data_IF_603656819059
#
_entry.id   IF_603656819059
#
_cell.length_a   1.000
_cell.length_b   1.000
_cell.length_c   1.000
_cell.angle_alpha   90.00
_cell.angle_beta   90.00
_cell.angle_gamma   90.00
#
_symmetry.space_group_name_H-M   'P 1'
#
loop_
_entity.id
_entity.type
_entity.pdbx_description
1 polymer ?
#
# COMPACT_ATOMS: atom_id res chain seq x y z
N UNK A 1 -5.76 -68.63 30.51
CA UNK A 1 -6.41 -68.02 29.28
C UNK A 1 -6.94 -67.06 29.65
N UNK A 2 -5.96 -65.43 29.77
CA UNK A 2 -6.10 -64.23 28.94
C UNK A 2 -7.94 -63.93 28.80
N UNK A 3 -7.52 -62.39 29.62
CA UNK A 3 -8.28 -61.72 30.06
C UNK A 3 -8.91 -60.65 28.86
N UNK A 4 -10.16 -60.67 28.95
CA UNK A 4 -10.31 -59.21 27.81
C UNK A 4 -11.54 -57.72 28.60
N UNK A 5 -10.37 -57.03 29.52
CA UNK A 5 -10.87 -55.52 29.62
C UNK A 5 -11.63 -55.30 28.87
N UNK A 6 -13.01 -54.49 28.77
CA UNK A 6 -13.57 -53.38 28.60
C UNK A 6 -13.68 -52.47 29.23
N UNK A 7 -12.50 -51.56 29.05
CA UNK A 7 -12.59 -49.96 29.61
C UNK A 7 -12.89 -48.67 28.63
N UNK A 8 -13.19 -47.37 29.28
CA UNK A 8 -14.57 -47.09 28.47
C UNK A 8 -14.34 -46.22 27.32
N UNK A 9 -15.00 -46.07 26.48
CA UNK A 9 -15.06 -44.83 25.08
C UNK A 9 -14.44 -43.14 26.09
N UNK A 10 -13.43 -42.78 25.56
CA UNK A 10 -12.60 -41.60 26.11
C UNK A 10 -13.33 -40.55 24.90
N UNK A 11 -14.12 -39.81 25.79
CA UNK A 11 -15.13 -38.87 24.94
C UNK A 11 -13.95 -37.97 24.67
N UNK A 12 -13.25 -37.39 23.83
CA UNK A 12 -13.03 -36.02 22.75
C UNK A 12 -13.09 -35.40 23.97
N UNK A 13 -12.88 -34.72 24.49
CA UNK A 13 -13.11 -32.85 25.38
C UNK A 13 -12.40 -31.97 24.37
N UNK A 14 -13.07 -31.81 22.96
CA UNK A 14 -13.22 -30.88 22.45
C UNK A 14 -12.78 -29.76 23.43
N UNK A 15 -11.73 -28.77 23.52
CA UNK A 15 -11.14 -27.76 24.44
C UNK A 15 -11.83 -26.72 23.65
N UNK A 16 -13.17 -26.09 24.22
CA UNK A 16 -13.37 -25.01 23.75
C UNK A 16 -12.71 -23.84 23.91
N UNK A 17 -12.43 -23.50 22.57
CA UNK A 17 -11.48 -22.30 22.14
C UNK A 17 -11.96 -21.07 23.10
N UNK A 18 -11.73 -20.38 23.68
CA UNK A 18 -12.60 -19.12 24.06
C UNK A 18 -13.07 -18.12 22.94
N UNK A 19 -14.05 -17.58 22.91
CA UNK A 19 -14.76 -16.54 21.65
C UNK A 19 -13.82 -15.71 21.43
N UNK A 20 -13.23 -15.22 21.92
CA UNK A 20 -11.75 -14.19 21.95
C UNK A 20 -10.78 -14.86 21.40
N UNK A 21 -10.43 -15.69 21.88
CA UNK A 21 -9.12 -16.65 21.04
C UNK A 21 -10.07 -17.24 19.22
N UNK A 22 -10.87 -17.82 19.86
CA UNK A 22 -11.36 -17.93 18.42
C UNK A 22 -11.62 -16.79 17.21
N UNK A 23 -11.82 -15.85 17.73
CA UNK A 23 -12.03 -14.17 17.38
C UNK A 23 -11.02 -13.97 16.34
N UNK A 24 -9.85 -13.95 17.39
CA UNK A 24 -8.37 -13.59 17.38
C UNK A 24 -7.35 -14.11 16.18
N UNK A 25 -7.81 -16.22 16.41
CA UNK A 25 -7.57 -16.89 15.62
C UNK A 25 -8.26 -16.96 14.18
N UNK A 26 -9.57 -16.04 13.57
CA UNK A 26 -10.03 -16.35 13.03
C UNK A 26 -9.75 -15.55 11.71
N UNK A 27 -8.19 -15.50 10.94
CA UNK A 27 -7.66 -14.58 10.46
C UNK A 27 -6.30 -15.53 10.68
N UNK A 28 -5.75 -15.98 11.07
CA UNK A 28 -4.78 -16.83 10.82
C UNK A 28 -4.43 -17.45 9.64
N UNK A 29 -3.80 -17.57 9.01
CA UNK A 29 -2.92 -18.20 8.05
C UNK A 29 -2.74 -19.77 8.89
N UNK A 30 -3.60 -20.56 8.49
CA UNK A 30 -2.76 -21.76 8.80
C UNK A 30 -1.88 -22.27 8.01
N UNK A 31 -1.08 -22.22 7.98
CA UNK A 31 0.12 -23.32 7.00
C UNK A 31 -0.33 -24.32 7.01
N UNK A 32 0.37 -24.89 5.84
CA UNK A 32 -0.57 -26.36 5.72
C UNK A 32 0.53 -27.13 6.40
N UNK A 33 0.10 -27.82 7.60
CA UNK A 33 0.79 -29.04 8.24
C UNK A 33 0.19 -29.92 7.61
N UNK A 34 0.96 -30.26 6.49
CA UNK A 34 1.38 -31.92 6.12
C UNK A 34 0.73 -32.31 4.54
N UNK A 35 0.84 -33.70 4.21
CA UNK A 35 0.97 -33.70 2.45
C UNK A 35 -0.48 -34.38 2.28
N UNK A 36 -1.79 -34.47 3.24
CA UNK A 36 -2.87 -34.98 3.46
C UNK A 36 -4.33 -34.16 3.66
N UNK A 37 -4.09 -32.86 3.78
CA UNK A 37 -4.96 -31.98 4.36
C UNK A 37 -5.83 -31.52 3.00
N UNK A 38 -7.39 -31.97 2.29
CA UNK A 38 -7.51 -31.08 1.60
C UNK A 38 -7.75 -29.36 1.26
N UNK A 39 -7.32 -29.13 0.62
CA UNK A 39 -7.46 -27.24 0.30
C UNK A 39 -8.99 -27.22 0.91
N UNK A 40 -9.26 -26.22 2.21
CA UNK A 40 -10.25 -25.87 2.38
C UNK A 40 -9.88 -24.36 1.47
N UNK A 41 -11.68 -24.39 1.16
CA UNK A 41 -11.38 -23.29 -0.20
C UNK A 41 -11.49 -22.25 0.70
N UNK A 42 -10.65 -21.29 0.42
CA UNK A 42 -10.02 -20.12 0.93
C UNK A 42 -11.59 -19.17 0.72
N UNK A 43 -11.69 -18.28 1.37
CA UNK A 43 -12.92 -17.56 1.04
C UNK A 43 -11.73 -16.83 0.29
N UNK A 44 -11.84 -16.77 -1.15
CA UNK A 44 -10.90 -16.15 -1.97
C UNK A 44 -11.83 -14.75 -2.37
N UNK A 45 -11.55 -13.25 -1.89
CA UNK A 45 -11.62 -11.99 -2.68
C UNK A 45 -11.71 -12.26 -3.83
N UNK A 46 -13.22 -10.65 -4.44
CA UNK A 46 -12.91 -10.06 -5.51
C UNK A 46 -11.54 -9.66 -5.69
N UNK A 47 -10.73 -9.57 -7.13
CA UNK A 47 -9.28 -8.49 -7.45
C UNK A 47 -9.94 -7.31 -7.13
N UNK A 48 -10.94 -6.86 -7.50
CA UNK A 48 -11.09 -5.14 -7.24
C UNK A 48 -11.52 -4.86 -5.49
N UNK A 49 -11.92 -6.19 -5.06
CA UNK A 49 -12.16 -5.98 -3.55
C UNK A 49 -10.37 -5.88 -2.63
N UNK A 50 -9.78 -6.52 -3.13
CA UNK A 50 -8.06 -6.53 -3.09
C UNK A 50 -7.22 -5.42 -3.34
N UNK A 51 -7.91 -5.21 -4.71
CA UNK A 51 -7.17 -3.69 -5.03
C UNK A 51 -8.18 -2.68 -4.73
N UNK A 52 -8.92 -2.59 -4.00
CA UNK A 52 -9.52 -1.34 -3.55
C UNK A 52 -8.61 -1.04 -1.81
N UNK A 53 -8.20 -2.43 -1.25
CA UNK A 53 -8.14 -2.49 0.06
C UNK A 53 -6.19 -2.09 -0.40
N UNK A 54 -5.59 -2.79 -1.17
CA UNK A 54 -3.95 -2.33 -1.43
C UNK A 54 -3.98 -0.72 -2.16
N UNK A 55 -4.94 -0.73 -2.80
CA UNK A 55 -5.21 0.58 -3.61
C UNK A 55 -5.36 1.43 -2.66
N UNK A 56 -6.03 1.74 -1.46
CA UNK A 56 -6.18 2.72 -0.66
C UNK A 56 -4.32 3.42 -0.28
N UNK A 57 -3.06 2.63 0.00
CA UNK A 57 -2.41 2.99 0.03
C UNK A 57 -1.39 3.48 -1.39
N UNK A 58 -1.53 2.54 -2.06
CA UNK A 58 -0.91 3.60 -3.72
C UNK A 58 -2.00 4.72 -4.47
N UNK A 59 -3.13 4.92 -3.96
CA UNK A 59 -4.63 6.07 -3.65
C UNK A 59 -4.18 7.33 -3.38
N UNK A 60 -3.48 7.41 -2.07
CA UNK A 60 -3.52 8.37 -1.07
C UNK A 60 -2.09 8.99 -1.72
N UNK A 61 -1.38 8.63 -2.42
CA UNK A 61 -0.15 9.15 -2.97
C UNK A 61 -0.47 10.51 -3.72
N UNK A 62 -1.32 10.23 -4.72
CA UNK A 62 -2.08 11.65 -5.69
C UNK A 62 -2.48 12.51 -4.86
N UNK A 63 -2.58 12.35 -3.41
CA UNK A 63 -3.04 13.64 -1.98
C UNK A 63 -2.09 14.23 -2.12
N UNK A 64 -0.44 13.85 -2.17
CA UNK A 64 0.71 14.67 -1.66
C UNK A 64 1.88 14.75 -2.84
N UNK A 65 1.75 13.80 -4.01
CA UNK A 65 2.77 13.31 -4.98
C UNK A 65 2.61 14.92 -5.85
N UNK A 66 1.62 15.25 -6.27
CA UNK A 66 1.41 16.53 -6.84
C UNK A 66 2.22 17.75 -6.29
N UNK A 67 1.56 17.40 -4.87
CA UNK A 67 1.83 19.05 -3.64
C UNK A 67 3.86 18.75 -3.84
N UNK A 68 4.53 17.57 -3.78
CA UNK A 68 5.86 17.13 -3.31
C UNK A 68 7.14 17.40 -4.99
N UNK A 69 5.82 17.34 -6.12
CA UNK A 69 6.57 17.14 -7.50
C UNK A 69 6.68 19.01 -7.52
N UNK A 70 5.61 20.00 -7.17
CA UNK A 70 5.52 21.44 -7.17
C UNK A 70 6.20 21.87 -6.72
N UNK A 71 6.62 21.43 -5.21
CA UNK A 71 7.45 22.27 -4.28
C UNK A 71 8.92 21.63 -4.52
N UNK A 72 9.38 20.13 -5.05
CA UNK A 72 10.53 20.25 -5.11
C UNK A 72 10.76 20.99 -6.99
N UNK A 73 10.50 20.38 -8.10
CA UNK A 73 10.66 20.72 -9.41
C UNK A 73 10.01 21.72 -9.72
N UNK A 74 8.97 22.85 -9.44
CA UNK A 74 8.39 23.74 -9.73
C UNK A 74 7.82 23.63 -11.32
N UNK A 75 8.49 24.33 -12.19
CA UNK A 75 7.79 24.49 -13.42
C UNK A 75 8.56 23.01 -13.76
N UNK A 76 9.37 22.74 -13.39
CA UNK A 76 9.82 21.56 -13.93
C UNK A 76 8.74 19.76 -13.38
N UNK A 77 7.86 20.01 -12.57
CA UNK A 77 7.20 19.40 -11.76
C UNK A 77 6.10 18.33 -13.11
N UNK A 78 5.81 18.63 -14.39
CA UNK A 78 4.78 17.77 -15.17
C UNK A 78 5.88 17.13 -15.65
N UNK A 79 7.56 17.41 -16.13
CA UNK A 79 8.30 16.83 -16.93
C UNK A 79 8.78 15.19 -15.86
N UNK A 80 9.14 16.00 -14.77
CA UNK A 80 9.55 15.12 -13.85
C UNK A 80 8.76 13.97 -13.02
N UNK A 81 7.51 13.98 -13.06
CA UNK A 81 6.48 13.09 -12.91
C UNK A 81 5.86 12.52 -14.37
N UNK A 82 6.05 12.48 -15.37
CA UNK A 82 6.16 11.76 -16.74
C UNK A 82 7.46 11.07 -17.15
N UNK A 83 9.06 11.95 -16.50
CA UNK A 83 9.99 10.64 -16.65
C UNK A 83 9.86 9.88 -15.57
N UNK A 84 9.20 9.71 -14.20
CA UNK A 84 8.77 8.88 -12.95
C UNK A 84 8.04 7.86 -13.75
N UNK A 85 6.73 8.10 -14.65
CA UNK A 85 5.60 7.16 -14.90
C UNK A 85 6.51 6.43 -15.51
N UNK A 86 7.00 7.23 -16.69
CA UNK A 86 7.93 6.03 -17.66
C UNK A 86 9.00 5.23 -17.21
N UNK A 87 10.12 5.69 -15.91
CA UNK A 87 10.65 4.38 -15.45
C UNK A 87 9.74 3.27 -14.84
N UNK A 88 8.56 4.12 -14.09
CA UNK A 88 7.83 2.59 -13.72
C UNK A 88 7.61 1.77 -14.59
N UNK A 89 7.02 2.40 -15.86
CA UNK A 89 6.08 1.54 -16.83
C UNK A 89 7.70 0.99 -17.52
N UNK A 90 8.40 1.26 -17.78
CA UNK A 90 9.75 0.66 -18.76
C UNK A 90 10.46 -0.36 -17.59
N UNK A 91 10.86 -0.22 -16.58
CA UNK A 91 11.58 -0.64 -15.45
C UNK A 91 11.22 -1.37 -14.59
N UNK A 92 10.51 -0.80 -13.77
CA UNK A 92 9.46 -1.41 -12.44
C UNK A 92 8.57 -2.49 -12.82
N UNK A 93 7.61 -2.16 -14.02
CA UNK A 93 6.50 -3.05 -14.32
C UNK A 93 6.76 -4.42 -14.94
N UNK A 94 8.22 -4.09 -16.00
CA UNK A 94 8.06 -5.25 -16.71
C UNK A 94 9.13 -6.78 -15.64
N UNK A 95 9.99 -5.53 -14.31
CA UNK A 95 10.33 -6.53 -13.55
C UNK A 95 9.67 -7.12 -12.90
N UNK A 96 8.60 -6.79 -12.28
CA UNK A 96 7.38 -7.25 -11.40
C UNK A 96 6.36 -8.16 -12.12
N UNK A 97 6.26 -8.31 -13.62
CA UNK A 97 5.66 -9.13 -14.54
C UNK A 97 6.67 -10.37 -14.81
N UNK A 98 7.90 -10.14 -14.37
CA UNK A 98 8.89 -11.29 -14.44
C UNK A 98 8.64 -12.14 -13.01
N UNK A 99 9.15 -10.99 -12.07
CA UNK A 99 8.84 -11.66 -10.67
C UNK A 99 7.22 -12.51 -10.21
N UNK A 100 6.10 -12.03 -11.00
CA UNK A 100 5.18 -12.44 -10.72
C UNK A 100 5.11 -14.14 -11.49
N UNK A 101 5.56 -14.22 -12.80
CA UNK A 101 5.46 -15.35 -13.56
C UNK A 101 6.60 -16.20 -12.69
N UNK A 102 7.40 -15.96 -12.12
CA UNK A 102 8.47 -17.11 -10.96
C UNK A 102 8.00 -17.10 -9.87
N UNK A 103 7.00 -16.58 -9.37
CA UNK A 103 6.71 -17.13 -8.15
C UNK A 103 5.46 -16.52 -8.20
N UNK A 104 4.59 -17.68 -8.72
CA UNK A 104 2.85 -18.12 -8.84
C UNK A 104 2.60 -18.05 -7.08
N UNK A 105 2.82 -18.71 -6.24
CA UNK A 105 2.23 -18.94 -4.68
C UNK A 105 2.65 -17.66 -3.81
N UNK A 106 3.07 -16.78 -4.54
CA UNK A 106 2.87 -15.60 -3.40
C UNK A 106 4.45 -14.98 -3.09
N UNK A 107 5.02 -16.32 -2.78
CA UNK A 107 5.75 -16.08 -1.55
C UNK A 107 7.01 -15.01 -1.93
N UNK A 108 6.81 -13.97 -2.74
CA UNK A 108 7.26 -12.76 -3.19
C UNK A 108 8.47 -13.34 -3.70
N UNK A 109 9.78 -11.50 -3.87
CA UNK A 109 10.79 -11.42 -4.12
C UNK A 109 11.83 -12.30 -3.17
N UNK A 110 11.44 -12.28 -2.18
CA UNK A 110 12.14 -12.79 -0.54
C UNK A 110 12.08 -14.25 -1.03
N UNK A 111 11.60 -14.66 -1.07
CA UNK A 111 11.32 -16.55 -1.65
C UNK A 111 13.00 -16.83 -2.41
N UNK A 112 12.51 -15.98 -3.32
CA UNK A 112 13.39 -16.02 -4.71
C UNK A 112 14.33 -15.87 -4.45
N UNK A 113 14.98 -14.92 -3.61
CA UNK A 113 16.39 -14.22 -3.19
C UNK A 113 16.94 -15.15 -2.22
N UNK A 114 16.13 -15.69 -1.58
CA UNK A 114 16.70 -16.98 -0.55
C UNK A 114 16.99 -17.94 -1.11
N UNK A 115 16.65 -18.46 -2.36
CA UNK A 115 16.95 -19.98 -3.19
C UNK A 115 18.61 -19.62 -3.81
N UNK A 116 18.87 -18.00 -3.91
CA UNK A 116 20.10 -17.70 -5.07
C UNK A 116 21.13 -17.28 -4.03
N UNK A 117 21.07 -17.24 -2.45
CA UNK A 117 22.32 -16.98 -1.66
C UNK A 117 22.45 -18.35 -0.52
N UNK A 118 23.76 -18.31 -0.48
CA UNK A 118 24.28 -19.38 0.82
C UNK A 118 23.94 -19.03 1.99
N UNK A 119 23.57 -20.02 3.31
CA UNK A 119 22.58 -20.14 4.12
C UNK A 119 22.77 -18.76 4.83
N UNK A 120 24.14 -18.16 5.41
CA UNK A 120 24.36 -17.05 6.16
C UNK A 120 24.19 -15.85 5.61
N UNK A 121 24.27 -15.40 4.16
CA UNK A 121 24.24 -14.27 3.52
C UNK A 121 22.44 -14.25 3.12
N UNK A 122 21.68 -15.55 3.32
CA UNK A 122 20.47 -15.20 2.69
C UNK A 122 19.87 -15.33 4.19
N UNK A 123 20.12 -15.42 5.04
CA UNK A 123 19.75 -15.07 6.65
C UNK A 123 19.61 -13.28 7.00
N UNK A 124 20.75 -12.98 6.80
CA UNK A 124 21.52 -11.52 6.97
C UNK A 124 20.02 -10.87 5.93
N UNK A 125 20.35 -10.67 5.15
CA UNK A 125 19.62 -10.14 4.11
C UNK A 125 18.06 -10.48 4.32
N UNK A 126 17.61 -11.54 4.45
CA UNK A 126 16.00 -11.66 4.53
C UNK A 126 15.58 -10.73 6.04
N UNK A 127 16.54 -11.00 6.69
CA UNK A 127 16.45 -10.27 8.36
C UNK A 127 16.50 -8.76 8.22
N UNK A 128 17.75 -8.50 7.05
CA UNK A 128 17.50 -7.19 6.55
C UNK A 128 16.44 -6.52 5.60
N UNK A 129 15.97 -7.27 5.19
CA UNK A 129 14.50 -7.13 4.48
C UNK A 129 13.44 -7.27 5.16
N UNK A 130 13.34 -7.73 5.91
CA UNK A 130 12.13 -7.85 7.45
C UNK A 130 12.13 -6.52 7.96
N UNK A 131 13.45 -5.75 8.11
CA UNK A 131 13.66 -4.69 8.95
C UNK A 131 13.60 -3.45 8.30
N UNK A 132 13.52 -3.28 7.14
CA UNK A 132 13.69 -2.74 5.90
C UNK A 132 11.53 -2.39 5.43
N UNK A 133 11.16 -3.24 5.66
CA UNK A 133 9.76 -3.69 5.19
C UNK A 133 8.91 -3.04 6.27
N UNK A 134 9.12 -3.48 8.02
CA UNK A 134 8.86 -3.34 9.32
C UNK A 134 9.03 -1.88 9.59
N UNK A 135 10.03 -1.26 8.85
CA UNK A 135 10.25 0.12 9.21
C UNK A 135 9.83 0.97 8.19
N UNK A 136 9.05 0.31 6.80
CA UNK A 136 8.37 1.02 6.13
C UNK A 136 6.76 0.85 6.52
N UNK A 137 6.13 0.08 6.88
CA UNK A 137 5.27 0.01 7.55
C UNK A 137 4.93 0.88 8.49
N UNK A 138 5.41 0.85 9.52
CA UNK A 138 5.77 1.80 10.76
C UNK A 138 5.86 3.55 10.03
N UNK A 139 6.31 3.81 9.23
CA UNK A 139 6.94 4.87 8.61
C UNK A 139 5.10 5.57 7.65
N UNK A 140 5.09 4.42 7.12
CA UNK A 140 3.64 4.47 6.18
C UNK A 140 2.36 4.88 7.18
N UNK A 141 2.50 4.13 8.09
CA UNK A 141 1.21 4.45 8.99
C UNK A 141 1.31 5.49 9.89
N UNK A 142 2.50 6.06 10.25
CA UNK A 142 2.51 7.12 10.87
C UNK A 142 2.55 8.06 10.37
N UNK A 143 3.01 8.25 9.05
CA UNK A 143 3.39 9.50 8.33
C UNK A 143 1.63 9.48 7.53
N UNK A 144 1.43 8.53 7.70
CA UNK A 144 -0.45 8.96 7.03
C UNK A 144 -1.01 9.29 7.95
N UNK A 145 -0.92 8.67 9.26
CA UNK A 145 -1.94 9.76 10.28
C UNK A 145 -1.55 11.35 10.75
N UNK A 146 -0.16 11.13 10.48
CA UNK A 146 0.05 12.62 10.69
C UNK A 146 -0.20 13.79 9.66
N UNK A 147 -0.37 13.48 8.61
CA UNK A 147 -0.92 14.34 7.05
C UNK A 147 -2.40 14.37 7.05
N UNK A 148 -3.14 12.83 7.44
CA UNK A 148 -4.31 12.93 7.91
C UNK A 148 -4.83 13.74 9.02
N UNK A 149 -4.10 14.03 10.15
CA UNK A 149 -3.84 14.89 10.99
C UNK A 149 -3.70 16.47 10.37
N UNK A 150 -2.74 16.59 9.69
CA UNK A 150 -2.48 18.20 9.20
C UNK A 150 -3.86 18.88 8.41
N UNK A 151 -4.66 18.07 7.77
CA UNK A 151 -6.09 18.14 6.89
C UNK A 151 -6.74 18.23 7.39
N UNK A 152 -6.86 17.33 9.05
CA UNK A 152 -8.12 18.35 10.14
C UNK A 152 -8.24 19.51 10.54
N UNK A 153 -6.67 19.51 10.99
CA UNK A 153 -6.40 20.81 12.25
C UNK A 153 -6.42 21.87 11.25
N UNK A 154 -5.87 22.10 9.91
CA UNK A 154 -5.61 23.19 8.55
C UNK A 154 -7.18 23.39 8.36
N UNK A 155 -8.42 22.44 9.15
CA UNK A 155 -9.57 22.74 8.36
C UNK A 155 -10.45 23.72 8.11
N UNK A 156 -10.66 24.54 7.96
CA UNK A 156 -11.21 26.27 8.51
C UNK A 156 -12.64 25.59 9.77
N UNK A 157 -13.43 24.45 9.24
CA UNK A 157 -14.53 24.12 9.62
C UNK A 157 -13.89 23.42 11.04
N UNK A 158 -12.96 23.12 11.29
CA UNK A 158 -12.48 22.39 12.41
C UNK A 158 -12.68 22.78 13.76
N UNK A 159 -12.98 22.17 15.20
CA UNK A 159 -13.35 22.77 15.59
C UNK A 159 -11.46 23.36 16.76
N UNK A 160 -11.72 24.34 17.10
CA UNK A 160 -10.38 25.04 17.77
C UNK A 160 -9.70 24.33 18.92
N UNK A 161 -10.41 23.87 19.39
CA UNK A 161 -9.93 22.75 20.98
C UNK A 161 -9.12 21.57 20.19
N UNK A 162 -8.88 21.11 18.96
CA UNK A 162 -8.00 21.01 18.10
C UNK A 162 -6.07 21.22 17.63
N UNK A 163 -6.71 22.63 17.38
CA UNK A 163 -5.03 22.82 17.24
C UNK A 163 -4.33 22.92 18.45
N UNK A 164 -3.11 22.68 17.94
CA UNK A 164 -1.95 22.17 19.18
C UNK A 164 -2.35 21.04 19.64
N UNK A 165 -2.92 20.41 19.11
CA UNK A 165 -3.00 18.85 19.89
C UNK A 165 -2.86 17.51 18.74
N UNK A 166 -2.14 18.01 17.43
CA UNK A 166 -1.77 17.56 16.98
C UNK A 166 -1.32 15.66 17.19
N UNK A 167 -0.37 15.62 17.63
CA UNK A 167 -0.09 14.18 18.31
C UNK A 167 -1.06 13.34 19.03
N UNK A 168 -2.09 13.90 19.58
CA UNK A 168 -2.99 13.33 20.38
C UNK A 168 -4.02 13.10 19.32
N UNK A 169 -4.14 13.68 18.10
CA UNK A 169 -5.13 13.65 16.89
C UNK A 169 -4.80 12.18 16.24
N UNK A 170 -3.49 12.65 16.26
CA UNK A 170 -2.56 11.46 15.53
C UNK A 170 -2.75 10.07 15.71
N UNK A 171 -2.66 10.06 17.25
CA UNK A 171 -2.57 8.57 17.88
C UNK A 171 -3.80 8.07 18.18
N UNK A 172 -5.08 9.07 17.94
CA UNK A 172 -6.43 8.45 17.95
C UNK A 172 -6.52 7.54 16.84
N UNK A 173 -6.37 8.41 15.69
CA UNK A 173 -6.44 8.08 14.15
C UNK A 173 -5.88 6.88 14.17
N UNK A 174 -4.46 6.61 14.67
CA UNK A 174 -4.20 5.06 14.04
C UNK A 174 -4.97 4.37 14.68
N UNK A 175 -5.45 4.76 16.64
CA UNK A 175 -5.77 3.54 17.49
C UNK A 175 -7.15 3.03 17.21
N UNK A 176 -7.98 4.08 16.19
CA UNK A 176 -9.08 4.00 15.33
C UNK A 176 -9.02 2.90 14.32
N UNK A 177 -7.81 3.26 14.04
CA UNK A 177 -7.38 2.44 12.60
C UNK A 177 -7.55 0.81 12.63
N UNK A 178 -6.53 0.48 13.82
CA UNK A 178 -6.41 -0.58 14.66
C UNK A 178 -7.72 -1.20 14.99
N UNK A 179 -8.67 -1.03 15.59
CA UNK A 179 -9.62 -0.81 16.16
C UNK A 179 -10.90 -1.63 15.16
N UNK A 180 -10.39 -1.30 13.86
CA UNK A 180 -11.50 -1.36 12.80
C UNK A 180 -11.07 -2.91 11.99
N UNK A 181 -9.39 -2.82 11.96
CA UNK A 181 -8.50 -3.48 11.70
C UNK A 181 -9.19 -5.06 12.44
N UNK A 182 -9.07 -4.81 13.83
CA UNK A 182 -9.66 -5.76 14.94
C UNK A 182 -10.93 -6.57 14.94
N UNK A 183 -11.78 -5.31 14.78
CA UNK A 183 -13.03 -5.72 14.54
C UNK A 183 -13.47 -6.79 13.10
N UNK A 184 -12.79 -7.00 12.16
CA UNK A 184 -12.70 -7.66 11.37
C UNK A 184 -12.34 -7.27 9.89
N UNK A 185 -11.63 -7.96 8.95
CA UNK A 185 -11.16 -7.65 7.28
C UNK A 185 -12.24 -7.32 6.60
N UNK A 186 -13.18 -7.97 7.00
CA UNK A 186 -14.74 -7.70 5.96
C UNK A 186 -15.01 -6.31 5.96
N UNK A 187 -15.22 -6.01 7.21
CA UNK A 187 -15.65 -4.41 7.75
C UNK A 187 -14.45 -3.41 6.82
N UNK A 188 -13.43 -3.73 7.22
CA UNK A 188 -12.24 -2.87 6.98
C UNK A 188 -12.32 -2.30 5.05
N UNK A 189 -12.56 -3.72 4.83
CA UNK A 189 -12.85 -3.84 3.25
C UNK A 189 -13.86 -2.78 2.54
N UNK A 190 -15.05 -2.72 3.41
CA UNK A 190 -16.14 -2.54 2.84
C UNK A 190 -16.32 -0.74 3.26
N UNK A 191 -15.45 0.01 4.39
CA UNK A 191 -14.68 1.00 4.19
C UNK A 191 -14.17 1.21 3.31
N UNK A 192 -13.34 0.67 3.31
CA UNK A 192 -12.15 0.92 2.09
C UNK A 192 -12.35 1.06 1.10
N UNK A 193 -13.34 0.46 0.36
CA UNK A 193 -13.97 0.74 -1.01
C UNK A 193 -14.20 1.62 -1.26
N UNK A 194 -15.38 2.49 -0.32
CA UNK A 194 -16.38 3.80 -0.43
C UNK A 194 -15.52 5.18 -0.14
N UNK A 195 -14.54 4.94 0.76
CA UNK A 195 -13.59 6.02 0.57
C UNK A 195 -12.82 6.35 -0.82
N UNK A 196 -11.89 4.91 -1.24
CA UNK A 196 -11.77 5.20 -2.35
C UNK A 196 -12.49 5.55 -3.39
N UNK A 197 -13.61 4.71 -3.54
CA UNK A 197 -14.41 5.60 -4.63
C UNK A 197 -14.72 7.14 -4.11
N UNK A 198 -15.06 7.56 -3.26
CA UNK A 198 -15.46 9.13 -3.31
C UNK A 198 -13.83 9.67 -3.21
N UNK A 199 -13.10 9.19 -2.68
CA UNK A 199 -11.70 10.05 -3.16
C UNK A 199 -11.16 10.19 -5.04
N UNK A 200 -11.47 8.89 -4.95
CA UNK A 200 -11.11 9.07 -6.59
C UNK A 200 -12.17 9.72 -7.26
N UNK A 201 -13.42 10.01 -6.78
CA UNK A 201 -14.50 10.70 -7.84
C UNK A 201 -14.10 11.90 -7.25
N UNK A 202 -13.46 12.69 -6.01
CA UNK A 202 -13.44 14.20 -5.75
C UNK A 202 -11.93 14.45 -6.91
N UNK A 203 -11.01 13.71 -6.99
CA UNK A 203 -10.01 13.68 -7.48
C UNK A 203 -10.11 13.80 -9.12
N UNK A 204 -11.28 13.31 -9.18
CA UNK A 204 -11.40 13.26 -10.77
C UNK A 204 -12.46 15.18 -11.52
N UNK A 205 -12.81 15.36 -10.06
CA UNK A 205 -13.87 16.53 -10.61
C UNK A 205 -12.42 17.63 -10.26
N UNK A 206 -11.66 17.44 -9.59
CA UNK A 206 -10.73 18.16 -9.34
C UNK A 206 -9.57 18.39 -10.69
N UNK A 207 -9.72 17.62 -11.22
CA UNK A 207 -8.43 17.21 -12.67
C UNK A 207 -9.81 18.26 -13.78
N UNK A 208 -11.11 17.73 -13.40
CA UNK A 208 -11.76 18.08 -14.49
C UNK A 208 -12.10 19.64 -14.63
N UNK A 209 -11.99 20.12 -12.88
CA UNK A 209 -11.84 21.55 -12.84
C UNK A 209 -10.63 22.40 -13.66
N UNK A 210 -9.48 21.63 -13.41
CA UNK A 210 -8.53 22.06 -13.66
C UNK A 210 -8.31 22.15 -15.41
N UNK A 211 -8.64 20.59 -16.08
CA UNK A 211 -8.33 21.28 -17.74
C UNK A 211 -9.67 22.58 -18.25
N UNK A 212 -10.64 22.53 -17.52
CA UNK A 212 -11.61 23.91 -17.81
C UNK A 212 -11.11 25.25 -17.39
N UNK A 213 -9.94 24.96 -16.31
CA UNK A 213 -9.39 26.27 -16.12
C UNK A 213 -8.46 27.10 -16.94
N UNK A 214 -7.71 25.37 -17.85
CA UNK A 214 -6.47 25.61 -18.86
C UNK A 214 -7.33 26.08 -20.39
N UNK A 215 -8.45 25.86 -20.79
CA UNK A 215 -9.17 25.46 -21.53
C UNK A 215 -9.88 27.50 -21.32
N UNK A 216 -9.89 27.35 -20.33
CA UNK A 216 -10.18 29.11 -20.44
C UNK A 216 -9.05 30.28 -20.14
N UNK A 217 -8.21 29.78 -19.96
CA UNK A 217 -7.17 30.66 -19.66
C UNK A 217 -5.75 30.40 -20.32
N UNK A 218 -5.73 29.87 -21.99
CA UNK A 218 -4.48 29.35 -22.73
C UNK A 218 -3.13 29.88 -22.78
N UNK A 219 -2.90 31.23 -22.00
CA UNK A 219 -1.69 31.63 -21.40
C UNK A 219 -1.19 30.77 -20.21
N UNK A 220 -1.65 29.98 -19.56
CA UNK A 220 -1.45 29.31 -18.73
C UNK A 220 -0.31 28.34 -18.72
N UNK A 221 -0.89 27.46 -20.49
CA UNK A 221 0.44 26.77 -20.74
C UNK A 221 1.45 27.86 -21.54
N UNK A 222 1.41 28.68 -21.98
CA UNK A 222 2.15 29.67 -22.56
C UNK A 222 3.36 30.11 -21.51
N UNK A 223 3.15 30.62 -20.45
CA UNK A 223 3.60 30.84 -19.35
C UNK A 223 4.32 29.80 -18.78
N UNK A 224 4.00 28.87 -18.58
CA UNK A 224 4.40 27.66 -18.12
C UNK A 224 5.68 26.93 -18.97
N UNK A 225 5.32 26.96 -20.43
CA UNK A 225 6.50 26.96 -21.29
C UNK A 225 7.17 27.75 -21.35
N UNK A 226 6.93 28.70 -20.87
CA UNK A 226 8.18 30.03 -21.30
C UNK A 226 9.10 30.46 -20.03
N UNK A 227 8.36 29.74 -18.48
CA UNK A 227 8.81 29.43 -17.37
C UNK A 227 10.18 28.49 -17.54
N UNK A 228 9.48 26.93 -17.97
CA UNK A 228 10.51 26.42 -18.29
C UNK A 228 11.45 26.29 -18.84
N UNK A 229 11.42 27.20 -20.21
CA UNK A 229 12.36 26.96 -21.26
C UNK A 229 13.61 27.78 -20.91
N UNK A 230 13.11 29.41 -19.83
CA UNK A 230 13.83 30.09 -19.22
C UNK A 230 15.16 29.78 -17.70
N UNK A 231 14.38 28.73 -17.12
CA UNK A 231 14.92 27.91 -16.06
C UNK A 231 16.11 26.95 -16.15
N UNK A 232 15.58 25.93 -17.87
CA UNK A 232 16.49 25.03 -18.35
C UNK A 232 16.32 25.06 -20.17
N UNK A 233 17.44 25.83 -20.19
CA UNK A 233 17.46 25.82 -21.79
C UNK A 233 17.45 24.85 -22.60
N UNK A 234 18.07 23.67 -21.81
CA UNK A 234 18.32 22.32 -22.65
C UNK A 234 17.58 21.15 -22.27
N UNK A 235 16.94 20.70 -23.00
CA UNK A 235 16.37 19.33 -22.36
C UNK A 235 16.87 17.91 -21.80
N UNK A 236 17.57 18.08 -22.52
CA UNK A 236 19.44 16.36 -21.29
C UNK A 236 19.46 17.48 -19.88
N UNK A 237 19.43 18.55 -20.26
CA UNK A 237 19.50 19.06 -18.73
C UNK A 237 18.53 19.09 -17.89
N UNK A 238 17.21 19.29 -18.77
CA UNK A 238 16.24 18.68 -18.32
C UNK A 238 15.52 17.44 -16.81
N UNK A 239 16.40 16.30 -17.93
CA UNK A 239 15.90 15.00 -17.88
C UNK A 239 16.96 14.68 -16.47
N UNK A 240 18.49 15.28 -16.40
CA UNK A 240 19.54 15.50 -15.94
C UNK A 240 18.67 15.97 -14.43
N UNK A 241 18.20 16.93 -14.33
CA UNK A 241 17.55 17.66 -13.05
C UNK A 241 16.57 16.86 -12.48
N UNK A 242 15.75 16.20 -13.71
CA UNK A 242 14.30 15.42 -13.56
C UNK A 242 14.89 14.01 -12.24
N UNK A 243 15.59 13.54 -13.18
CA UNK A 243 16.35 11.97 -12.35
C UNK A 243 17.15 12.69 -11.04
N UNK A 244 17.73 13.82 -10.85
CA UNK A 244 18.30 14.56 -9.23
C UNK A 244 17.19 14.24 -8.64
N UNK A 245 15.78 14.82 -8.73
CA UNK A 245 14.44 14.96 -8.12
C UNK A 245 14.06 13.83 -7.84
N UNK A 246 13.86 12.88 -8.68
CA UNK A 246 13.62 11.37 -8.31
C UNK A 246 13.54 10.78 -7.25
N UNK A 247 14.57 11.15 -6.50
CA UNK A 247 14.66 10.22 -4.89
C UNK A 247 13.35 11.18 -4.06
N UNK A 248 13.47 11.68 -4.42
CA UNK A 248 12.02 12.85 -3.19
C UNK A 248 11.02 12.35 -4.14
N UNK A 249 10.82 12.47 -5.17
CA UNK A 249 9.62 11.71 -5.85
C UNK A 249 9.25 10.34 -5.41
N UNK A 250 10.37 9.70 -6.04
CA UNK A 250 10.20 8.14 -5.36
C UNK A 250 9.87 7.82 -3.54
N UNK A 251 9.94 8.71 -3.23
CA UNK A 251 9.83 8.03 -1.72
C UNK A 251 8.12 8.18 -1.39
N UNK A 252 7.31 8.60 -2.18
CA UNK A 252 5.83 8.41 -2.60
C UNK A 252 5.63 7.44 -3.67
N UNK A 253 6.27 6.66 -3.73
CA UNK A 253 6.06 5.06 -4.61
C UNK A 253 6.10 4.40 -3.68
N UNK A 254 6.36 4.16 -2.18
CA UNK A 254 6.43 2.59 -1.68
C UNK A 254 5.40 1.85 -1.32
N UNK A 255 4.19 1.93 -2.11
CA UNK A 255 3.11 1.35 -1.85
C UNK A 255 3.15 0.06 -3.01
N UNK A 256 4.30 -0.12 -4.33
CA UNK A 256 4.21 -1.56 -5.07
C UNK A 256 4.88 -2.20 -4.70
N UNK A 257 5.32 -2.42 -3.35
CA UNK A 257 6.03 -3.69 -3.04
C UNK A 257 4.43 -4.71 -1.86
N UNK A 258 3.89 -4.23 -1.25
CA UNK A 258 2.88 -4.49 -0.91
C UNK A 258 1.81 -5.25 -1.76
N UNK A 259 1.60 -4.58 -2.62
CA UNK A 259 0.38 -5.34 -3.59
C UNK A 259 0.88 -6.58 -4.33
N UNK A 260 1.99 -6.69 -4.16
CA UNK A 260 2.73 -8.20 -5.21
C UNK A 260 2.73 -9.62 -3.38
N UNK A 261 2.21 -8.92 -2.22
CA UNK A 261 2.63 -9.95 -1.54
C UNK A 261 1.01 -10.01 -1.13
N UNK A 262 0.06 -9.30 -1.52
CA UNK A 262 -1.54 -9.91 -1.38
C UNK A 262 -2.29 -10.51 -2.46
N UNK A 263 -1.56 -10.60 -3.84
CA UNK A 263 -1.66 -11.42 -4.91
C UNK A 263 -1.81 -12.55 -5.06
N UNK A 264 -1.77 -13.67 -4.16
CA UNK A 264 -2.62 -15.08 -3.39
C UNK A 264 -3.99 -15.04 -2.94
N UNK A 265 -4.27 -13.52 -2.51
CA UNK A 265 -5.80 -13.15 -2.07
C UNK A 265 -6.87 -13.12 -3.13
N UNK A 266 -5.94 -12.59 -4.24
CA UNK A 266 -7.31 -12.97 -5.65
C UNK A 266 -7.39 -13.99 -6.15
N UNK A 267 -8.59 -14.52 -6.80
CA UNK A 267 -9.61 -15.24 -6.84
C UNK A 267 -8.74 -15.48 -8.43
N UNK A 268 -7.66 -16.15 -8.68
CA UNK A 268 -7.01 -16.28 -10.36
C UNK A 268 -8.23 -16.67 -10.98
N UNK A 269 -8.31 -16.50 -12.30
CA UNK A 269 -8.92 -17.26 -13.30
C UNK A 269 -8.14 -18.29 -14.22
N UNK A 270 -9.53 -19.49 -14.47
CA UNK A 270 -9.16 -20.37 -14.81
C UNK A 270 -7.36 -20.34 -15.69
#
# INVERSE_FOLDING_TARGET
MAQSNVSPQGALRRRAVSPFKRWLLEGHIQEPEGPFEKETTHHSHSWWQVMCLTGVDYFSTLGYQPGIAALAAGALSPVATLVLVLLTLFGALPMYKRVARASPHGDGSISMLEHLLKWWQGKLFVLCLIGFAATGFIITITLSAADATAHIVENPFAPHFLHGKEVAVTLVLVALLGAVFLKGFGEAIGIAVVLVALYIGLNLVVVGVGFAEIAQNPSVLSDWKSALFRSHANPFLMIGAALLVFPRLALGLSGFETGVVVMPLVKGGP
#
